data_IF_739195303446
#
_entry.id   IF_739195303446
#
_cell.length_a   1.000
_cell.length_b   1.000
_cell.length_c   1.000
_cell.angle_alpha   90.00
_cell.angle_beta   90.00
_cell.angle_gamma   90.00
#
_symmetry.space_group_name_H-M   'P 1'
#
loop_
_entity.id
_entity.type
_entity.pdbx_description
1 polymer ?
#
# COMPACT_ATOMS: atom_id res chain seq x y z
N UNK A 1 -2.49 13.15 25.28
CA UNK A 1 -1.67 13.62 24.39
C UNK A 1 -2.08 13.80 22.88
N UNK A 2 -1.83 15.26 22.62
CA UNK A 2 -2.60 15.30 21.20
C UNK A 2 -1.70 14.68 19.77
N UNK A 3 -2.73 13.57 19.58
CA UNK A 3 -2.64 12.02 18.61
C UNK A 3 -1.88 13.33 17.17
N UNK A 4 -1.15 12.83 16.61
CA UNK A 4 -0.72 13.13 14.86
C UNK A 4 -1.81 12.76 13.97
N UNK A 5 -2.33 14.06 13.65
CA UNK A 5 -3.65 13.33 12.38
C UNK A 5 -2.80 14.21 11.25
N UNK A 6 -2.74 13.48 10.00
CA UNK A 6 -2.43 13.76 8.42
C UNK A 6 -2.70 12.80 7.74
N UNK A 7 -3.14 13.83 6.73
CA UNK A 7 -3.77 12.81 5.50
C UNK A 7 -2.61 14.05 4.23
N UNK A 8 -2.05 13.13 3.88
CA UNK A 8 -0.72 13.45 2.98
C UNK A 8 -0.93 13.10 1.51
N UNK A 9 -1.15 13.78 0.60
CA UNK A 9 -0.92 13.29 -0.79
C UNK A 9 -0.05 13.90 -1.62
N UNK A 10 0.43 12.75 -2.13
CA UNK A 10 1.94 13.69 -2.74
C UNK A 10 2.18 13.44 -4.34
N UNK A 11 1.62 14.27 -5.53
CA UNK A 11 1.97 13.67 -6.93
C UNK A 11 3.47 13.74 -7.38
N UNK A 12 3.95 12.96 -7.47
CA UNK A 12 5.35 12.52 -8.22
C UNK A 12 5.53 12.61 -9.26
N UNK A 13 6.55 13.05 -10.41
CA UNK A 13 6.65 12.66 -11.65
C UNK A 13 8.14 12.38 -12.27
N UNK A 14 8.17 11.52 -12.74
CA UNK A 14 9.60 10.92 -12.89
C UNK A 14 9.53 10.52 -14.59
N UNK A 15 10.34 11.38 -15.36
CA UNK A 15 10.25 11.59 -16.41
C UNK A 15 8.78 11.44 -17.74
N UNK A 16 8.43 10.21 -17.90
CA UNK A 16 6.81 10.72 -18.33
C UNK A 16 5.34 9.61 -17.33
N UNK A 17 6.19 8.72 -16.06
CA UNK A 17 5.51 8.49 -15.50
C UNK A 17 4.93 9.21 -14.03
N UNK A 18 3.89 8.91 -13.80
CA UNK A 18 2.95 9.73 -12.66
C UNK A 18 2.77 9.01 -11.68
N UNK A 19 3.24 9.25 -10.43
CA UNK A 19 2.97 8.10 -8.94
C UNK A 19 2.00 9.57 -8.02
N UNK A 20 1.01 8.75 -7.29
CA UNK A 20 0.79 9.29 -6.29
C UNK A 20 1.17 8.19 -5.29
N UNK A 21 1.80 9.03 -3.83
CA UNK A 21 1.72 8.65 -2.55
C UNK A 21 1.08 9.61 -1.35
N UNK A 22 0.35 8.64 -1.11
CA UNK A 22 -1.20 8.75 0.17
C UNK A 22 -0.40 7.95 1.26
N UNK A 23 -0.42 8.88 2.74
CA UNK A 23 0.03 8.39 3.97
C UNK A 23 -1.18 9.26 4.64
N UNK A 24 -1.77 8.34 5.28
CA UNK A 24 -3.32 8.39 6.10
C UNK A 24 -2.53 8.19 7.98
N UNK A 25 -2.59 9.21 8.30
CA UNK A 25 -2.35 8.79 9.99
C UNK A 25 -3.33 9.26 11.11
N UNK A 26 -4.51 8.34 11.46
CA UNK A 26 -5.42 8.48 12.28
C UNK A 26 -4.44 9.05 13.49
N UNK A 27 -6.07 9.89 14.68
CA UNK A 27 -6.07 10.53 15.67
C UNK A 27 -5.48 9.37 16.58
N UNK A 28 -5.42 8.27 16.69
CA UNK A 28 -5.35 7.58 17.44
C UNK A 28 -4.47 6.39 17.51
N UNK A 29 -3.59 5.74 18.71
CA UNK A 29 -2.76 4.83 18.32
C UNK A 29 -3.66 3.82 17.54
N UNK A 30 -2.46 3.19 16.32
CA UNK A 30 -3.36 2.46 15.31
C UNK A 30 -3.74 1.16 15.94
N UNK A 31 -4.84 0.15 15.13
CA UNK A 31 -5.65 -0.89 15.78
C UNK A 31 -5.82 -1.58 14.81
N UNK A 32 -5.75 -2.86 14.75
CA UNK A 32 -6.64 -3.61 13.79
C UNK A 32 -7.45 -3.53 12.99
N UNK A 33 -8.93 -2.43 13.56
CA UNK A 33 -9.80 -1.61 13.03
C UNK A 33 -10.02 -0.67 12.52
N UNK A 34 -8.27 -0.04 13.26
CA UNK A 34 -8.01 1.37 11.98
C UNK A 34 -6.77 1.57 11.82
N UNK A 35 -6.00 0.80 11.28
CA UNK A 35 -4.20 1.02 10.71
C UNK A 35 -4.07 1.88 10.67
N UNK A 36 -2.74 2.47 10.46
CA UNK A 36 -2.31 3.84 10.01
C UNK A 36 -1.84 2.97 8.58
N UNK A 37 -2.11 3.46 7.39
CA UNK A 37 -2.00 2.84 6.11
C UNK A 37 -1.13 4.32 5.42
N UNK A 38 -0.10 3.62 4.29
CA UNK A 38 0.58 3.88 3.67
C UNK A 38 0.74 3.47 2.34
N UNK A 39 0.53 4.39 1.13
CA UNK A 39 0.33 3.34 -0.09
C UNK A 39 0.93 4.32 -1.51
N UNK A 40 1.78 3.66 -2.32
CA UNK A 40 2.15 4.39 -3.68
C UNK A 40 1.31 3.78 -4.68
N UNK A 41 0.82 4.33 -5.53
CA UNK A 41 0.36 4.12 -6.77
C UNK A 41 0.81 4.50 -8.03
N UNK A 42 1.36 3.81 -9.34
CA UNK A 42 1.18 4.16 -10.46
C UNK A 42 0.01 5.55 -10.74
N UNK A 43 0.37 6.15 -11.49
CA UNK A 43 -1.21 7.18 -12.34
C UNK A 43 -1.04 7.04 -13.69
N UNK A 44 -2.23 7.02 -14.40
CA UNK A 44 -2.83 6.87 -15.84
C UNK A 44 -2.44 8.52 -16.37
N UNK A 45 -2.62 8.73 -17.57
CA UNK A 45 -2.23 9.91 -18.17
C UNK A 45 -3.20 10.96 -17.54
N UNK A 46 -4.29 10.39 -16.84
CA UNK A 46 -5.66 11.26 -16.18
C UNK A 46 -5.58 11.13 -14.99
N UNK A 47 -4.18 10.81 -14.20
CA UNK A 47 -3.86 11.13 -12.82
C UNK A 47 -4.67 10.10 -12.15
N UNK A 48 -5.00 9.12 -12.65
CA UNK A 48 -5.72 7.76 -11.68
C UNK A 48 -4.90 6.64 -11.39
N UNK A 49 -4.95 6.39 -10.22
CA UNK A 49 -4.39 4.66 -10.16
C UNK A 49 -4.29 3.59 -11.16
N UNK A 50 -3.64 3.07 -10.99
CA UNK A 50 -3.43 2.05 -11.91
C UNK A 50 -2.67 0.87 -11.14
N UNK A 51 -1.90 1.11 -11.36
CA UNK A 51 -1.21 0.05 -10.10
C UNK A 51 -0.39 0.39 -8.80
N UNK A 52 -0.83 -0.30 -7.08
CA UNK A 52 -0.51 -0.35 -6.07
C UNK A 52 1.12 -0.53 -6.06
N UNK A 53 2.30 0.04 -6.29
CA UNK A 53 3.29 -0.15 -6.27
C UNK A 53 4.07 -0.39 -4.83
N UNK A 54 3.49 0.75 -3.60
CA UNK A 54 3.64 0.11 -2.26
C UNK A 54 2.25 0.29 -1.68
N UNK A 55 1.97 -1.04 -0.22
CA UNK A 55 0.61 -0.70 0.65
C UNK A 55 1.38 -1.08 1.62
N UNK A 56 1.42 -0.19 2.69
CA UNK A 56 1.72 -0.68 4.14
C UNK A 56 0.74 -0.30 4.79
N UNK A 57 0.05 -1.50 5.96
CA UNK A 57 -1.18 -1.06 6.82
C UNK A 57 -0.13 -1.51 8.28
N UNK A 58 -0.24 -0.78 9.34
CA UNK A 58 0.15 -1.03 10.42
C UNK A 58 -1.00 -1.05 11.52
N UNK A 59 -1.61 -2.04 12.20
CA UNK A 59 -2.54 -2.22 13.10
C UNK A 59 -1.84 -2.09 14.29
N UNK A 60 -0.99 -3.10 14.66
CA UNK A 60 -0.51 -3.09 16.21
C UNK A 60 0.55 -3.96 16.35
N UNK A 61 1.71 -4.32 16.88
CA UNK A 61 2.89 -5.12 17.19
C UNK A 61 2.72 -6.53 16.29
N UNK A 62 1.15 -6.90 15.88
CA UNK A 62 0.96 -8.32 15.58
C UNK A 62 0.13 -8.42 14.34
N UNK A 63 0.32 -7.18 13.71
CA UNK A 63 -0.85 -6.87 12.85
C UNK A 63 0.29 -5.79 11.50
N UNK A 64 1.40 -5.94 10.76
CA UNK A 64 1.77 -5.54 9.68
C UNK A 64 1.27 -6.24 9.04
N UNK A 65 1.25 -5.35 7.33
CA UNK A 65 1.22 -5.72 6.09
C UNK A 65 1.85 -4.52 5.17
N UNK A 66 3.05 -5.91 4.46
CA UNK A 66 3.33 -4.56 3.60
C UNK A 66 3.56 -5.57 2.00
N UNK A 67 2.49 -5.03 1.10
CA UNK A 67 3.08 -5.28 -0.18
C UNK A 67 4.14 -4.49 -1.20
N UNK A 68 4.86 -5.10 -1.89
CA UNK A 68 5.67 -4.03 -3.01
C UNK A 68 5.45 -4.71 -4.21
N UNK A 69 4.54 -4.34 -5.09
CA UNK A 69 4.87 -4.81 -6.77
C UNK A 69 5.31 -4.15 -7.59
N UNK A 70 6.74 -4.04 -8.34
CA UNK A 70 7.31 -3.86 -9.38
C UNK A 70 6.65 -2.86 -10.14
N UNK A 71 6.85 -1.64 -10.60
CA UNK A 71 6.04 -0.98 -11.71
C UNK A 71 5.73 -1.98 -13.22
N UNK A 72 4.77 -1.85 -13.84
CA UNK A 72 4.67 -2.84 -14.79
C UNK A 72 5.14 -2.56 -15.97
N UNK A 73 5.56 -1.24 -16.02
CA UNK A 73 5.99 -0.75 -17.35
C UNK A 73 7.92 -1.57 -17.22
N UNK A 74 8.31 -1.21 -16.01
CA UNK A 74 9.50 -2.42 -15.76
C UNK A 74 9.46 -3.56 -15.94
N UNK A 75 8.67 -4.39 -15.87
CA UNK A 75 8.18 -5.86 -16.31
C UNK A 75 8.26 -5.76 -17.75
N UNK A 76 7.77 -4.83 -18.53
CA UNK A 76 7.75 -4.65 -19.75
C UNK A 76 9.18 -4.75 -20.68
N UNK A 77 9.86 -3.64 -20.00
CA UNK A 77 10.89 -3.37 -20.49
C UNK A 77 12.04 -4.33 -20.52
N UNK A 78 12.08 -5.28 -19.30
CA UNK A 78 12.85 -6.56 -18.65
C UNK A 78 12.67 -7.79 -19.55
N UNK A 79 11.12 -7.40 -20.20
CA UNK A 79 10.68 -9.08 -21.08
C UNK A 79 10.53 -9.91 -20.07
N UNK A 80 10.31 -9.76 -18.75
CA UNK A 80 9.96 -10.49 -17.34
C UNK A 80 8.46 -10.73 -16.93
N UNK A 81 7.54 -9.70 -17.78
CA UNK A 81 6.51 -9.94 -18.09
C UNK A 81 6.07 -11.08 -18.90
N UNK A 82 6.75 -11.48 -19.75
CA UNK A 82 6.54 -13.12 -20.66
C UNK A 82 6.25 -14.17 -19.58
N UNK A 83 7.29 -13.67 -18.37
CA UNK A 83 7.40 -15.39 -17.60
C UNK A 83 6.98 -15.55 -16.20
N UNK A 84 6.57 -14.09 -15.58
CA UNK A 84 6.21 -13.68 -14.62
C UNK A 84 4.74 -12.86 -14.80
N UNK A 85 3.77 -13.18 -14.75
CA UNK A 85 2.25 -12.69 -14.68
C UNK A 85 2.33 -11.60 -13.85
N UNK A 86 3.12 -12.10 -12.50
CA UNK A 86 2.71 -11.09 -11.40
C UNK A 86 3.73 -11.41 -10.39
N UNK A 87 4.50 -10.32 -10.32
CA UNK A 87 5.44 -10.39 -8.76
C UNK A 87 5.25 -9.62 -7.89
N UNK A 88 4.53 -10.17 -6.85
CA UNK A 88 4.23 -9.59 -5.51
C UNK A 88 4.58 -9.88 -4.14
N UNK A 89 6.09 -9.09 -3.59
CA UNK A 89 6.16 -9.29 -2.39
C UNK A 89 5.43 -8.80 -1.17
N UNK A 90 4.71 -9.85 -0.15
CA UNK A 90 3.83 -10.07 0.72
C UNK A 90 4.55 -10.51 1.92
N UNK A 91 4.91 -9.35 2.85
CA UNK A 91 5.12 -9.36 4.22
C UNK A 91 3.71 -9.53 4.75
N UNK A 92 3.33 -10.22 6.00
CA UNK A 92 2.04 -10.48 6.67
C UNK A 92 2.28 -10.78 8.17
N UNK A 93 1.88 -10.30 8.93
CA UNK A 93 1.67 -10.51 10.42
C UNK A 93 0.31 -9.96 10.57
N UNK A 94 -0.56 -11.30 10.87
CA UNK A 94 -2.40 -11.11 10.74
C UNK A 94 -2.62 -11.02 9.50
N UNK A 95 -3.87 -11.19 9.57
CA UNK A 95 -4.84 -11.17 8.37
C UNK A 95 -5.18 -9.96 7.54
N UNK A 96 -4.89 -9.41 6.77
CA UNK A 96 -4.96 -7.73 6.04
C UNK A 96 -5.86 -8.02 5.13
N UNK A 97 -7.54 -7.73 5.12
CA UNK A 97 -7.98 -7.13 4.54
C UNK A 97 -7.85 -6.17 3.68
N UNK A 98 -7.78 -5.81 2.31
CA UNK A 98 -7.72 -4.87 1.39
C UNK A 98 -8.65 -3.89 1.18
N UNK A 99 -9.97 -4.73 1.07
CA UNK A 99 -11.31 -3.81 0.45
C UNK A 99 -11.42 -3.53 1.94
N UNK A 100 -11.90 -3.81 3.00
CA UNK A 100 -12.39 -2.97 4.54
C UNK A 100 -10.88 -2.34 4.72
N UNK A 101 -9.45 -2.36 4.18
CA UNK A 101 -8.06 -2.10 4.93
C UNK A 101 -8.53 -1.90 6.26
N UNK A 102 -8.46 -2.75 6.89
CA UNK A 102 -8.50 -3.66 8.37
C UNK A 102 -7.86 -5.04 8.06
N UNK A 103 -6.88 -5.18 9.47
CA UNK A 103 -6.97 -6.50 9.82
C UNK A 103 -8.50 -7.15 10.47
N UNK A 104 -8.81 -8.63 9.72
CA UNK A 104 -9.20 -9.56 10.58
C UNK A 104 -9.21 -10.07 12.07
N UNK A 105 -10.22 -10.02 12.85
CA UNK A 105 -10.04 -10.43 13.97
C UNK A 105 -9.22 -12.13 14.22
N UNK A 106 -7.90 -11.71 14.27
CA UNK A 106 -7.65 -13.28 15.09
C UNK A 106 -8.49 -13.97 15.79
N UNK A 107 -9.46 -15.25 15.31
CA UNK A 107 -10.08 -16.00 16.45
C UNK A 107 -9.48 -16.56 17.32
N UNK A 108 -9.26 -16.26 17.80
CA UNK A 108 -8.71 -16.59 19.71
C UNK A 108 -10.00 -17.70 19.77
N UNK A 109 -9.41 -19.30 19.48
CA UNK A 109 -9.21 -19.98 19.90
C UNK A 109 -9.05 -20.46 21.22
#
# INVERSE_FOLDING_TARGET
>A
MSGINAVISVKLKLGQDSYNVDLNIPSSTPAPEAPFLFSVASLDKDGKPVDTLLEVAIGDSSNIYIAVAPPGSLLKETGVDKVVENLNVVVSEGKYNKTDKKFDEDKKD
#
